data_IF_417284771841
#
_entry.id   IF_417284771841
#
_cell.length_a   1.000
_cell.length_b   1.000
_cell.length_c   1.000
_cell.angle_alpha   90.00
_cell.angle_beta   90.00
_cell.angle_gamma   90.00
#
_symmetry.space_group_name_H-M   'P 1'
#
loop_
_entity.id
_entity.type
_entity.pdbx_description
1 polymer ?
#
# COMPACT_ATOMS: atom_id res chain seq x y z
N UNK A 1 46.42 -18.15 3.44
CA UNK A 1 45.72 -17.17 4.56
C UNK A 1 44.65 -16.70 3.34
N UNK A 2 43.45 -18.10 3.09
CA UNK A 2 42.42 -17.50 2.55
C UNK A 2 41.35 -16.49 2.64
N UNK A 3 40.90 -15.84 2.05
CA UNK A 3 39.69 -14.58 2.61
C UNK A 3 38.51 -15.18 2.82
N UNK A 4 37.63 -15.41 3.94
CA UNK A 4 36.36 -15.35 3.96
C UNK A 4 35.77 -14.26 3.49
N UNK A 5 35.80 -14.17 2.38
CA UNK A 5 34.42 -12.96 1.89
C UNK A 5 32.73 -13.80 2.37
N UNK A 6 32.41 -13.22 3.40
CA UNK A 6 31.20 -13.46 3.93
C UNK A 6 30.67 -13.34 2.89
N UNK A 7 29.78 -13.85 2.37
CA UNK A 7 28.74 -13.31 1.36
C UNK A 7 27.53 -13.10 1.92
N UNK A 8 26.92 -11.91 1.52
CA UNK A 8 26.05 -10.73 2.38
C UNK A 8 24.78 -11.80 1.60
N UNK A 9 23.96 -12.49 2.45
CA UNK A 9 22.55 -13.75 2.39
C UNK A 9 21.69 -12.83 1.90
N UNK A 10 21.17 -13.17 0.83
CA UNK A 10 20.45 -13.13 -0.19
C UNK A 10 19.44 -12.38 0.70
N UNK A 11 18.85 -11.14 0.52
CA UNK A 11 17.59 -10.13 1.62
C UNK A 11 16.36 -11.07 0.37
N UNK A 12 15.11 -11.28 1.19
CA UNK A 12 13.99 -12.13 0.91
C UNK A 12 13.51 -10.51 0.69
N UNK A 13 12.50 -10.73 0.31
CA UNK A 13 11.56 -10.08 0.38
C UNK A 13 10.62 -9.53 1.58
N UNK A 14 10.37 -8.47 2.49
CA UNK A 14 9.53 -8.45 3.57
C UNK A 14 8.53 -7.52 3.44
N UNK A 15 6.77 -8.04 3.74
CA UNK A 15 6.25 -7.04 4.00
C UNK A 15 5.57 -7.27 5.33
N UNK A 16 4.98 -6.21 6.02
CA UNK A 16 4.72 -5.31 7.09
C UNK A 16 3.82 -4.44 7.07
N UNK A 17 2.44 -5.31 7.56
CA UNK A 17 1.57 -4.32 7.82
C UNK A 17 0.84 -4.21 9.11
N UNK A 18 -0.01 -3.13 9.51
CA UNK A 18 -0.69 -2.72 10.81
C UNK A 18 -1.71 -3.81 11.02
N UNK A 19 -1.72 -4.13 12.42
CA UNK A 19 -3.62 -4.84 12.88
C UNK A 19 -3.63 -6.18 12.23
N UNK A 20 -4.53 -6.69 12.40
CA UNK A 20 -5.45 -8.14 12.45
C UNK A 20 -5.76 -7.91 10.47
N UNK A 21 -6.09 -7.64 10.05
CA UNK A 21 -6.40 -7.06 8.72
C UNK A 21 -5.20 -7.26 7.85
N UNK A 22 -4.32 -6.65 8.75
CA UNK A 22 -2.90 -7.24 7.68
C UNK A 22 -2.28 -8.23 7.77
N UNK A 23 -2.79 -9.33 8.20
CA UNK A 23 -2.37 -10.78 7.85
C UNK A 23 -3.08 -11.04 5.88
N UNK A 24 -4.51 -10.88 5.70
CA UNK A 24 -4.60 -10.96 4.56
C UNK A 24 -4.44 -9.71 3.39
N UNK A 25 -4.09 -8.61 3.99
CA UNK A 25 -3.46 -7.72 3.31
C UNK A 25 -1.90 -8.53 2.67
N UNK A 26 -1.26 -8.60 3.88
CA UNK A 26 0.37 -9.14 3.79
C UNK A 26 0.40 -10.64 2.88
N UNK A 27 -0.68 -11.54 2.67
CA UNK A 27 -1.26 -12.32 1.80
C UNK A 27 -1.33 -11.50 -0.03
N UNK A 28 -1.95 -10.74 0.14
CA UNK A 28 -2.35 -10.09 -1.38
C UNK A 28 -0.59 -9.80 -2.00
N UNK A 29 0.06 -8.84 -1.38
CA UNK A 29 1.03 -8.35 -1.23
C UNK A 29 1.90 -9.35 -1.63
N UNK A 30 2.39 -10.48 -0.60
CA UNK A 30 3.06 -11.63 -0.92
C UNK A 30 3.18 -12.47 -1.99
N UNK A 31 1.75 -12.46 -2.76
CA UNK A 31 1.72 -12.95 -3.91
C UNK A 31 2.25 -12.11 -5.04
N UNK A 32 2.70 -11.13 -5.12
CA UNK A 32 3.61 -10.27 -5.92
C UNK A 32 4.87 -9.99 -5.72
N UNK A 33 5.49 -10.16 -4.20
CA UNK A 33 6.64 -10.20 -4.23
C UNK A 33 7.44 -11.37 -4.58
N UNK A 34 6.77 -12.88 -3.97
CA UNK A 34 7.21 -14.11 -4.50
C UNK A 34 7.58 -14.47 -5.83
N UNK A 35 6.73 -13.44 -6.75
CA UNK A 35 6.61 -13.71 -8.52
C UNK A 35 7.97 -12.75 -8.53
N UNK A 36 8.62 -11.93 -7.82
CA UNK A 36 9.58 -10.93 -8.09
C UNK A 36 8.80 -9.63 -8.47
N UNK A 37 7.77 -9.38 -8.20
CA UNK A 37 6.99 -7.86 -8.35
C UNK A 37 7.88 -7.05 -7.58
N UNK A 38 7.62 -5.92 -7.89
CA UNK A 38 7.89 -4.55 -7.62
C UNK A 38 7.12 -4.68 -5.74
N UNK A 39 7.76 -3.78 -5.23
CA UNK A 39 7.49 -3.21 -3.88
C UNK A 39 6.34 -2.41 -3.31
N UNK A 40 6.49 -1.36 -4.75
CA UNK A 40 4.94 -0.44 -4.92
C UNK A 40 4.08 -1.20 -5.65
N UNK A 41 3.94 -2.12 -6.28
CA UNK A 41 2.61 -2.98 -6.59
C UNK A 41 2.19 -3.61 -5.66
N UNK A 42 3.24 -4.82 -4.65
CA UNK A 42 2.84 -5.37 -3.53
C UNK A 42 2.30 -4.30 -2.36
N UNK A 43 2.52 -3.42 -2.00
CA UNK A 43 2.45 -2.24 -0.88
C UNK A 43 0.86 -1.88 -1.60
N UNK A 44 0.30 -1.40 -2.63
CA UNK A 44 -0.80 -1.15 -3.38
C UNK A 44 -1.72 -2.11 -3.29
N UNK A 45 -1.19 -3.55 -3.28
CA UNK A 45 -2.38 -4.96 -3.57
C UNK A 45 -2.67 -5.32 -2.50
N UNK A 46 -1.51 -4.55 -1.13
CA UNK A 46 -2.01 -5.16 0.00
C UNK A 46 -3.34 -4.01 0.64
N UNK A 47 -3.09 -3.11 0.37
CA UNK A 47 -3.85 -2.08 1.16
C UNK A 47 -4.93 -2.01 0.42
N UNK A 48 -5.43 -2.31 -0.84
CA UNK A 48 -6.68 -2.32 -1.76
C UNK A 48 -7.52 -3.89 -1.07
N UNK A 49 -7.05 -4.19 -0.43
CA UNK A 49 -7.64 -5.38 0.50
C UNK A 49 -8.51 -4.89 1.70
N UNK A 50 -7.83 -4.54 2.63
CA UNK A 50 -8.70 -3.81 3.67
C UNK A 50 -9.90 -2.83 3.48
N UNK A 51 -9.46 -1.94 2.30
CA UNK A 51 -9.88 -0.96 1.55
C UNK A 51 -11.27 -1.33 1.22
N UNK A 52 -11.43 -2.81 0.50
CA UNK A 52 -12.60 -3.30 -0.30
C UNK A 52 -13.56 -4.21 0.47
N UNK A 53 -12.72 -4.92 1.99
CA UNK A 53 -13.63 -5.15 2.90
C UNK A 53 -14.54 -4.42 3.92
N UNK A 54 -16.12 -4.43 3.50
CA UNK A 54 -17.00 -3.78 4.11
C UNK A 54 -16.86 -3.67 5.81
N UNK A 55 -16.26 -5.22 6.55
CA UNK A 55 -16.15 -5.31 7.80
C UNK A 55 -14.77 -5.03 8.50
N UNK A 56 -14.17 -3.98 7.57
CA UNK A 56 -13.08 -3.64 8.12
C UNK A 56 -13.79 -1.63 8.20
N UNK A 57 -14.26 -1.59 9.29
CA UNK A 57 -14.29 -0.09 9.74
C UNK A 57 -13.81 1.06 9.52
N UNK A 58 -12.36 1.02 9.65
CA UNK A 58 -11.72 1.98 9.62
C UNK A 58 -10.97 2.01 8.55
N UNK A 59 -10.72 1.17 7.54
CA UNK A 59 -10.35 1.53 6.03
C UNK A 59 -11.66 1.36 4.86
N UNK A 60 -11.26 2.28 3.76
CA UNK A 60 -11.54 2.28 2.75
C UNK A 60 -13.86 1.97 2.53
N UNK A 61 -13.76 1.06 1.96
CA UNK A 61 -15.99 1.15 1.72
C UNK A 61 -16.33 0.96 3.32
N UNK A 62 -16.24 0.26 4.16
CA UNK A 62 -16.75 0.20 5.48
C UNK A 62 -16.42 1.23 6.34
N UNK A 63 -15.87 1.91 5.86
CA UNK A 63 -15.24 3.61 7.11
C UNK A 63 -16.40 4.15 7.76
N UNK A 64 -16.40 4.31 8.71
CA UNK A 64 -16.75 5.41 9.84
C UNK A 64 -17.09 6.37 9.10
N UNK A 65 -18.48 7.36 8.91
CA UNK A 65 -18.23 8.44 8.42
C UNK A 65 -17.70 9.29 9.46
N UNK A 66 -17.86 10.59 9.18
CA UNK A 66 -17.14 11.81 9.45
C UNK A 66 -18.95 12.09 10.52
N UNK A 67 -19.12 13.50 11.01
CA UNK A 67 -20.20 14.02 11.87
C UNK A 67 -21.23 14.14 10.46
N UNK A 68 -21.35 14.70 9.72
CA UNK A 68 -21.64 14.99 8.41
C UNK A 68 -22.45 13.90 8.16
N UNK A 69 -21.82 12.58 8.20
CA UNK A 69 -22.40 11.22 7.59
C UNK A 69 -21.45 11.11 6.42
N UNK A 70 -20.66 12.04 6.16
CA UNK A 70 -19.44 11.74 5.01
C UNK A 70 -18.62 10.74 5.25
N UNK A 71 -18.62 9.40 4.22
CA UNK A 71 -17.33 8.67 3.91
C UNK A 71 -16.18 9.27 3.48
N UNK A 72 -15.35 9.88 4.15
CA UNK A 72 -14.14 10.75 3.85
C UNK A 72 -12.73 9.89 3.84
N UNK A 73 -11.87 9.97 2.43
CA UNK A 73 -10.93 9.07 2.90
C UNK A 73 -9.43 9.11 2.50
N UNK A 74 -8.45 9.02 3.23
CA UNK A 74 -6.88 9.52 3.03
C UNK A 74 -6.15 8.40 3.15
N UNK A 75 -5.10 8.63 1.85
CA UNK A 75 -4.36 7.86 0.95
C UNK A 75 -3.01 8.62 0.98
N UNK A 76 -1.94 7.52 1.20
CA UNK A 76 -0.44 8.18 0.57
C UNK A 76 0.26 7.16 -0.01
N UNK A 77 1.33 6.84 -1.00
CA UNK A 77 2.13 5.47 -1.49
C UNK A 77 3.10 6.74 -1.86
N UNK A 78 4.50 6.48 -1.84
CA UNK A 78 6.02 6.22 -2.34
C UNK A 78 6.65 5.36 -2.44
N UNK A 79 7.24 5.10 -3.70
CA UNK A 79 8.23 4.60 -4.71
C UNK A 79 9.71 5.03 -3.77
N UNK A 80 9.89 3.82 -2.80
CA UNK A 80 11.76 4.11 -1.78
C UNK A 80 12.27 4.26 -3.00
N UNK A 81 12.27 3.47 -4.60
CA UNK A 81 13.74 3.75 -5.09
C UNK A 81 14.05 5.30 -6.31
N UNK A 82 13.06 6.09 -6.04
CA UNK A 82 12.70 7.06 -7.14
C UNK A 82 12.13 8.12 -6.30
N UNK A 83 12.01 8.15 -4.77
CA UNK A 83 11.38 9.05 -3.76
C UNK A 83 10.23 9.75 -4.44
N UNK A 84 9.53 9.46 -5.49
CA UNK A 84 7.95 9.72 -5.86
C UNK A 84 6.96 9.53 -4.81
N UNK A 85 6.46 10.34 -5.06
CA UNK A 85 5.25 10.05 -4.03
C UNK A 85 3.89 10.12 -4.37
N UNK A 86 2.69 9.96 -3.63
CA UNK A 86 1.50 10.44 -4.04
C UNK A 86 0.43 10.15 -3.24
N UNK A 87 -0.29 11.40 -2.67
CA UNK A 87 -1.58 11.81 -1.84
C UNK A 87 -2.93 12.13 -1.88
N UNK A 88 -3.97 11.71 -1.23
CA UNK A 88 -5.03 12.25 -1.48
C UNK A 88 -5.71 12.01 -0.20
N UNK A 89 -6.71 13.54 0.22
CA UNK A 89 -7.34 13.44 1.93
C UNK A 89 -8.48 13.92 1.38
N UNK A 90 -9.54 13.68 1.66
CA UNK A 90 -10.83 13.46 2.14
C UNK A 90 -11.53 13.39 1.08
N UNK A 91 -10.83 12.55 0.16
CA UNK A 91 -11.57 11.64 -0.88
C UNK A 91 -13.10 10.88 -0.58
N UNK A 92 -14.12 11.10 -1.43
CA UNK A 92 -15.71 10.55 -1.33
C UNK A 92 -15.64 9.78 -2.40
N UNK A 93 -16.44 8.40 -2.30
CA UNK A 93 -17.53 8.08 -3.10
C UNK A 93 -15.68 6.92 -4.39
N UNK A 94 -15.18 6.88 -3.80
CA UNK A 94 -13.94 6.18 -4.23
C UNK A 94 -13.62 4.83 -3.28
N UNK A 95 -13.81 3.40 -4.09
CA UNK A 95 -13.33 2.47 -2.85
C UNK A 95 -11.81 2.44 -2.79
N UNK A 96 -11.23 2.84 -3.35
CA UNK A 96 -9.53 2.39 -3.29
C UNK A 96 -9.13 4.11 -2.95
N UNK A 97 -8.96 4.25 -2.48
CA UNK A 97 -8.10 5.86 -2.21
C UNK A 97 -6.56 5.46 -2.60
N UNK A 98 -6.19 4.19 -2.14
CA UNK A 98 -4.29 4.36 -2.16
C UNK A 98 -3.70 4.30 -3.86
N UNK A 99 -4.96 3.24 -4.53
CA UNK A 99 -4.92 3.47 -6.11
C UNK A 99 -4.99 4.76 -6.57
N UNK A 100 -5.64 6.26 -6.25
CA UNK A 100 -5.74 7.38 -6.27
C UNK A 100 -4.21 7.98 -6.10
N UNK A 101 -4.20 7.64 -5.03
CA UNK A 101 -2.68 8.09 -4.26
C UNK A 101 -1.43 8.07 -5.48
N UNK A 102 -1.61 6.65 -6.17
CA UNK A 102 -0.70 6.21 -7.00
C UNK A 102 -0.84 7.04 -8.15
N UNK A 103 -2.26 7.20 -8.74
CA UNK A 103 -2.41 7.78 -10.21
C UNK A 103 -1.79 9.42 -9.57
N UNK A 104 -1.50 10.42 -8.65
CA UNK A 104 -1.76 11.58 -8.45
C UNK A 104 0.19 11.17 -8.43
N UNK A 105 0.76 10.20 -7.82
CA UNK A 105 2.17 10.03 -7.95
C UNK A 105 2.83 9.81 -9.32
N UNK A 106 1.96 8.81 -9.91
CA UNK A 106 2.42 8.73 -11.69
C UNK A 106 1.99 9.70 -12.81
N UNK A 107 0.52 10.16 -12.41
CA UNK A 107 0.24 11.34 -13.21
C UNK A 107 0.74 12.91 -13.33
N UNK A 108 0.94 13.45 -12.17
CA UNK A 108 1.94 14.62 -11.58
C UNK A 108 3.14 14.71 -11.89
N UNK A 109 3.53 14.55 -13.39
CA UNK A 109 4.66 15.05 -13.53
C UNK A 109 4.80 16.45 -14.27
N UNK A 110 4.61 17.08 -13.48
CA UNK A 110 4.40 18.93 -13.88
C UNK A 110 5.13 19.26 -12.59
N UNK A 111 6.61 20.02 -13.28
CA UNK A 111 7.22 20.58 -13.54
C UNK A 111 8.50 19.70 -13.98
#
# INVERSE_FOLDING_TARGET
MLSLVQRARPRRPVVVSAWKYGFPANAAAWEILDKGGTALDAVEAGARVPEANPEVRSVGYGGLPNENGEVELDASIMDGRTGNAGAVAALRYIKHPISVARLVMESMKLF
#
